data_IF_067134131986
#
_entry.id   IF_067134131986
#
_cell.length_a   1.000
_cell.length_b   1.000
_cell.length_c   1.000
_cell.angle_alpha   90.00
_cell.angle_beta   90.00
_cell.angle_gamma   90.00
#
_symmetry.space_group_name_H-M   'P 1'
#
loop_
_entity.id
_entity.type
_entity.pdbx_description
1 polymer ?
#
# COMPACT_ATOMS: atom_id res chain seq x y z
N UNK A 1 3.46 -5.57 -7.99
CA UNK A 1 3.02 -4.93 -6.72
C UNK A 1 3.90 -6.17 -5.73
N UNK A 2 4.22 -6.67 -5.60
CA UNK A 2 5.49 -7.65 -5.08
C UNK A 2 6.74 -7.21 -5.11
N UNK A 3 6.99 -6.71 -6.30
CA UNK A 3 8.55 -6.38 -6.72
C UNK A 3 8.28 -5.16 -7.00
N UNK A 4 7.45 -4.21 -6.52
CA UNK A 4 7.32 -2.76 -6.67
C UNK A 4 7.39 -2.79 -4.98
N UNK A 5 6.89 -3.61 -4.14
CA UNK A 5 7.27 -3.37 -2.71
C UNK A 5 8.82 -4.11 -2.21
N UNK A 6 9.20 -4.54 -2.92
CA UNK A 6 10.88 -5.27 -2.96
C UNK A 6 11.70 -3.88 -2.99
N UNK A 7 11.37 -3.66 -4.56
CA UNK A 7 12.02 -2.28 -4.94
C UNK A 7 11.96 -0.80 -3.59
N UNK A 8 11.14 -0.66 -3.20
CA UNK A 8 10.33 0.40 -2.36
C UNK A 8 11.17 0.07 -0.50
N UNK A 9 11.12 -1.54 -0.64
CA UNK A 9 11.78 -1.67 0.61
C UNK A 9 13.54 -1.71 0.33
N UNK A 10 14.27 -1.82 -0.84
CA UNK A 10 15.58 -1.54 -1.32
C UNK A 10 15.97 -0.16 -0.90
N UNK A 11 14.67 0.70 -2.00
CA UNK A 11 15.01 2.36 -1.46
C UNK A 11 15.03 3.46 -0.36
N UNK A 12 14.43 2.77 0.53
CA UNK A 12 14.23 2.88 1.76
C UNK A 12 15.28 2.58 2.80
N UNK A 13 15.90 1.61 2.08
CA UNK A 13 17.07 0.43 3.23
C UNK A 13 18.44 1.72 2.77
N UNK A 14 18.77 1.95 1.12
CA UNK A 14 19.86 2.92 0.50
C UNK A 14 19.38 4.16 1.03
N UNK A 15 18.50 4.94 0.87
CA UNK A 15 18.40 6.26 1.53
C UNK A 15 18.21 6.66 2.96
N UNK A 16 18.09 5.14 3.71
CA UNK A 16 18.36 5.08 5.32
C UNK A 16 19.96 5.22 5.41
N UNK A 17 20.66 4.80 4.41
CA UNK A 17 22.04 4.09 4.66
C UNK A 17 22.80 5.63 4.20
N UNK A 18 22.55 6.66 3.41
CA UNK A 18 22.88 7.68 2.59
C UNK A 18 22.75 8.64 4.04
N UNK A 19 21.25 8.66 4.16
CA UNK A 19 20.71 9.59 5.46
C UNK A 19 22.05 9.69 6.75
N UNK A 20 22.51 8.78 7.03
CA UNK A 20 23.43 8.00 8.15
C UNK A 20 24.75 8.43 7.79
N UNK A 21 25.13 8.15 7.03
CA UNK A 21 26.33 8.52 5.85
C UNK A 21 26.49 9.98 5.95
N UNK A 22 25.43 10.76 5.42
CA UNK A 22 25.33 12.22 5.41
C UNK A 22 25.34 12.83 6.94
N UNK A 23 24.66 12.62 7.95
CA UNK A 23 24.79 12.61 9.18
C UNK A 23 25.96 12.72 9.87
N UNK A 24 26.82 11.28 9.54
CA UNK A 24 28.22 10.91 10.10
C UNK A 24 29.15 12.25 9.38
N UNK A 25 28.81 12.50 8.02
CA UNK A 25 29.81 13.25 7.60
C UNK A 25 29.22 14.70 8.06
N UNK A 26 28.01 15.82 8.17
CA UNK A 26 27.64 16.99 8.77
C UNK A 26 28.83 16.97 10.24
N UNK A 27 28.48 15.83 11.26
CA UNK A 27 29.08 15.74 12.38
C UNK A 27 30.65 15.91 12.39
N UNK A 28 31.19 15.09 11.48
CA UNK A 28 32.67 15.23 11.37
C UNK A 28 33.03 16.89 10.43
N UNK A 29 32.50 17.29 9.44
CA UNK A 29 32.33 18.87 8.68
C UNK A 29 32.59 20.40 10.05
N UNK A 30 31.83 19.82 11.46
CA UNK A 30 31.75 20.75 12.22
C UNK A 30 33.36 20.56 13.23
N UNK A 31 33.97 19.75 12.93
CA UNK A 31 35.40 19.35 13.94
C UNK A 31 36.97 19.35 13.21
N UNK A 32 36.91 19.75 11.50
CA UNK A 32 38.28 19.92 11.10
C UNK A 32 38.71 20.11 9.70
N UNK A 33 38.73 20.70 9.27
CA UNK A 33 39.74 21.21 8.52
C UNK A 33 40.55 20.19 7.23
N UNK A 34 39.31 19.69 6.82
CA UNK A 34 39.64 18.51 5.39
C UNK A 34 38.73 19.24 3.92
N UNK A 35 38.88 20.19 3.59
CA UNK A 35 37.54 20.27 2.37
C UNK A 35 37.70 19.42 1.37
N UNK A 36 38.96 19.40 0.94
CA UNK A 36 38.47 18.47 -0.75
C UNK A 36 38.45 17.25 -0.87
N UNK A 37 38.72 16.45 0.98
CA UNK A 37 38.28 14.74 0.75
C UNK A 37 36.58 14.99 0.91
N UNK A 38 36.39 15.92 1.63
CA UNK A 38 34.93 15.92 2.30
C UNK A 38 34.02 16.25 0.98
N UNK A 39 34.66 17.07 -0.24
CA UNK A 39 33.59 17.51 -1.28
C UNK A 39 33.35 16.43 -2.28
N UNK A 40 34.42 15.79 -2.31
CA UNK A 40 34.27 14.18 -3.47
C UNK A 40 33.24 13.59 -2.52
N UNK A 41 33.08 13.10 -1.56
CA UNK A 41 32.13 11.89 -1.04
C UNK A 41 30.97 12.98 -0.76
N UNK A 42 30.99 14.17 -0.62
CA UNK A 42 29.35 14.76 -1.14
C UNK A 42 29.16 14.74 -2.16
N UNK A 43 29.43 15.39 -3.18
CA UNK A 43 29.53 15.16 -4.76
C UNK A 43 28.73 13.15 -5.01
N UNK A 44 29.96 12.50 -4.46
CA UNK A 44 29.34 10.95 -4.47
C UNK A 44 28.00 10.62 -4.15
N UNK A 45 27.79 11.39 -2.80
CA UNK A 45 26.35 10.94 -2.23
C UNK A 45 25.60 11.68 -3.10
N UNK A 46 25.75 12.94 -3.10
CA UNK A 46 24.42 13.55 -4.26
C UNK A 46 24.07 12.79 -5.39
N UNK A 47 25.34 12.22 -6.53
CA UNK A 47 25.06 11.17 -7.60
C UNK A 47 23.97 10.23 -6.96
N UNK A 48 24.49 10.19 -6.04
CA UNK A 48 23.74 8.67 -5.09
C UNK A 48 22.41 8.95 -4.89
N UNK A 49 21.69 10.17 -4.31
CA UNK A 49 20.74 10.68 -4.73
C UNK A 49 19.66 10.59 -5.67
N UNK A 50 20.30 11.60 -6.23
CA UNK A 50 20.11 11.96 -7.80
C UNK A 50 19.48 10.29 -8.30
N UNK A 51 20.39 9.32 -8.27
CA UNK A 51 19.89 7.80 -8.64
C UNK A 51 18.86 7.13 -8.07
N UNK A 52 18.43 7.39 -6.81
CA UNK A 52 17.52 7.20 -5.90
C UNK A 52 16.35 7.84 -6.56
N UNK A 53 16.48 9.10 -6.62
CA UNK A 53 15.66 10.16 -7.18
C UNK A 53 14.74 9.85 -8.67
N UNK A 54 15.88 9.16 -9.70
CA UNK A 54 15.55 8.77 -10.99
C UNK A 54 14.69 7.09 -10.55
N UNK A 55 15.43 6.03 -9.87
CA UNK A 55 14.60 5.31 -9.82
C UNK A 55 12.77 4.89 -8.99
N UNK A 56 12.76 6.30 -8.35
CA UNK A 56 11.23 6.58 -7.31
C UNK A 56 10.66 6.99 -8.61
N UNK A 57 10.95 8.31 -9.72
CA UNK A 57 10.40 8.44 -10.49
C UNK A 57 9.78 7.22 -11.81
N UNK A 58 10.80 6.34 -12.29
CA UNK A 58 10.77 5.47 -13.19
C UNK A 58 9.50 4.40 -12.08
N UNK A 59 9.62 4.41 -10.60
CA UNK A 59 8.63 3.57 -9.39
C UNK A 59 7.41 3.86 -9.96
N UNK A 60 7.15 5.21 -9.71
CA UNK A 60 6.22 6.35 -9.86
C UNK A 60 5.43 5.87 -11.42
N UNK A 61 6.16 6.03 -12.06
CA UNK A 61 6.11 6.07 -13.48
C UNK A 61 4.70 4.69 -13.79
N UNK A 62 5.70 3.86 -13.29
CA UNK A 62 5.26 2.22 -13.35
C UNK A 62 3.76 1.90 -12.62
N UNK A 63 4.02 2.79 -11.67
CA UNK A 63 2.80 2.64 -10.71
C UNK A 63 1.15 3.92 -11.16
N UNK A 64 1.49 4.38 -11.71
CA UNK A 64 0.41 5.02 -12.39
C UNK A 64 0.00 4.31 -13.41
N UNK A 65 1.04 4.00 -14.43
CA UNK A 65 0.40 2.53 -15.34
C UNK A 65 -0.44 1.41 -14.52
N UNK A 66 0.49 1.07 -13.44
CA UNK A 66 -0.28 0.21 -12.73
C UNK A 66 -1.94 0.06 -12.08
N UNK A 67 -1.43 1.27 -11.29
CA UNK A 67 -3.06 2.24 -10.82
C UNK A 67 -3.97 1.89 -12.13
N UNK A 68 -4.20 2.76 -13.30
CA UNK A 68 -4.85 2.48 -14.10
C UNK A 68 -5.55 1.05 -14.40
N UNK A 69 -4.61 0.47 -14.56
CA UNK A 69 -4.75 -0.92 -14.99
C UNK A 69 -5.45 -1.96 -13.41
N UNK A 70 -5.23 -1.62 -12.66
CA UNK A 70 -5.52 -2.82 -11.67
C UNK A 70 -6.64 -1.59 -10.69
N UNK A 71 -6.61 -0.29 -11.16
CA UNK A 71 -8.14 0.19 -10.85
C UNK A 71 -9.14 -0.26 -11.86
N UNK A 72 -9.42 -0.56 -12.73
CA UNK A 72 -10.51 -1.48 -13.47
C UNK A 72 -11.07 -2.97 -12.48
N UNK A 73 -9.47 -3.40 -12.68
CA UNK A 73 -9.53 -4.85 -12.28
C UNK A 73 -9.85 -4.90 -10.82
N UNK A 74 -9.24 -3.89 -9.60
CA UNK A 74 -9.69 -3.66 -8.26
C UNK A 74 -11.20 -3.62 -8.46
N UNK A 75 -11.83 -2.19 -9.26
CA UNK A 75 -13.34 -2.18 -8.89
C UNK A 75 -13.95 -3.37 -9.34
N UNK A 76 -13.80 -4.25 -10.43
CA UNK A 76 -14.58 -5.27 -10.51
C UNK A 76 -14.53 -6.56 -9.43
N UNK A 77 -13.01 -6.65 -8.91
CA UNK A 77 -12.66 -7.82 -8.32
C UNK A 77 -13.23 -7.35 -6.57
N UNK A 78 -13.96 -6.07 -6.35
CA UNK A 78 -14.35 -5.60 -5.06
C UNK A 78 -15.80 -5.89 -5.17
N UNK A 79 -16.68 -5.25 -6.30
CA UNK A 79 -17.88 -5.54 -6.66
C UNK A 79 -18.39 -6.92 -6.51
N UNK A 80 -17.62 -7.88 -7.29
CA UNK A 80 -17.73 -9.55 -6.73
C UNK A 80 -17.67 -10.30 -5.71
N UNK A 81 -16.43 -9.35 -5.17
CA UNK A 81 -16.61 -9.95 -3.57
C UNK A 81 -17.40 -9.53 -2.54
N UNK A 82 -17.99 -8.20 -3.08
CA UNK A 82 -19.28 -7.66 -2.08
C UNK A 82 -20.86 -7.93 -2.37
N UNK A 83 -21.09 -8.72 -4.11
CA UNK A 83 -22.16 -9.72 -4.05
C UNK A 83 -21.76 -10.97 -3.50
N UNK A 84 -20.71 -11.78 -3.55
CA UNK A 84 -20.39 -13.14 -3.35
C UNK A 84 -20.84 -12.78 -1.96
N UNK A 85 -20.32 -11.72 -1.44
CA UNK A 85 -20.48 -11.57 0.16
C UNK A 85 -21.54 -11.80 0.88
N UNK A 86 -22.20 -10.90 0.21
CA UNK A 86 -24.00 -10.60 0.68
C UNK A 86 -24.82 -12.36 0.53
N UNK A 87 -24.35 -12.41 -0.93
CA UNK A 87 -25.10 -13.68 -1.25
C UNK A 87 -24.70 -15.21 -0.19
N UNK A 88 -23.62 -15.08 0.33
CA UNK A 88 -23.35 -16.00 0.81
C UNK A 88 -23.87 -16.34 2.26
N UNK A 89 -23.99 -15.17 3.03
CA UNK A 89 -24.50 -14.58 4.00
C UNK A 89 -26.39 -14.64 3.94
N UNK A 90 -26.86 -14.56 2.90
CA UNK A 90 -28.05 -14.60 2.68
C UNK A 90 -28.54 -16.58 2.27
N UNK A 91 -27.94 -16.76 1.76
CA UNK A 91 -27.90 -18.40 1.50
C UNK A 91 -27.63 -18.92 2.97
N UNK A 92 -26.54 -18.86 3.68
CA UNK A 92 -26.63 -19.34 5.16
C UNK A 92 -28.06 -18.84 5.81
N UNK A 93 -28.80 -17.82 5.64
CA UNK A 93 -29.61 -17.32 6.54
C UNK A 93 -30.74 -18.28 5.93
N UNK A 94 -31.09 -18.17 4.93
CA UNK A 94 -31.64 -19.26 4.42
C UNK A 94 -31.84 -20.63 4.72
N UNK A 95 -30.80 -21.28 4.31
CA UNK A 95 -30.39 -22.98 4.98
C UNK A 95 -30.68 -22.88 6.44
N UNK A 96 -30.51 -21.76 7.71
CA UNK A 96 -30.85 -22.18 8.69
C UNK A 96 -32.06 -21.85 9.19
N UNK A 97 -32.81 -21.04 8.43
CA UNK A 97 -34.60 -21.00 8.59
C UNK A 97 -35.18 -22.30 7.92
N UNK A 98 -34.81 -22.39 6.57
CA UNK A 98 -34.97 -23.71 6.01
C UNK A 98 -34.45 -24.93 7.07
N UNK A 99 -35.04 -25.46 8.09
CA UNK A 99 -34.28 -25.95 9.38
C UNK A 99 -33.79 -27.47 8.28
N UNK A 100 -32.62 -27.19 8.43
CA UNK A 100 -31.78 -28.72 7.20
C UNK A 100 -32.57 -29.28 6.60
N UNK A 101 -33.10 -28.82 5.31
CA UNK A 101 -34.46 -28.67 4.91
C UNK A 101 -33.73 -30.18 3.55
N UNK A 102 -33.62 -30.95 3.80
CA UNK A 102 -33.52 -32.31 2.97
C UNK A 102 -31.96 -31.64 1.76
N UNK A 103 -31.12 -31.13 2.28
CA UNK A 103 -30.35 -30.87 1.60
C UNK A 103 -29.28 -32.12 2.25
N UNK A 104 -29.46 -33.29 1.46
CA UNK A 104 -28.46 -34.14 1.50
C UNK A 104 -26.86 -33.70 0.37
N UNK A 105 -26.33 -33.07 1.70
CA UNK A 105 -25.20 -32.08 1.27
C UNK A 105 -24.04 -33.13 1.58
N UNK A 106 -23.62 -34.15 1.03
CA UNK A 106 -22.60 -34.86 1.68
C UNK A 106 -21.68 -33.97 2.18
N UNK A 107 -21.02 -34.86 3.35
CA UNK A 107 -19.96 -34.32 4.01
C UNK A 107 -19.03 -33.60 3.06
N UNK A 108 -18.48 -34.18 2.42
CA UNK A 108 -17.47 -33.94 1.32
C UNK A 108 -17.65 -32.79 0.39
N UNK A 109 -18.95 -32.43 0.28
CA UNK A 109 -19.29 -31.25 -0.60
C UNK A 109 -19.59 -30.31 0.81
N UNK A 110 -19.76 -30.30 1.59
CA UNK A 110 -19.55 -29.20 2.51
C UNK A 110 -18.26 -28.70 3.49
N UNK A 111 -17.40 -29.85 3.06
CA UNK A 111 -16.22 -29.43 3.26
C UNK A 111 -15.42 -28.94 1.90
N UNK A 112 -15.39 -29.44 0.89
CA UNK A 112 -14.95 -28.39 -0.30
C UNK A 112 -15.40 -27.24 -0.68
N UNK A 113 -16.82 -26.55 -0.49
CA UNK A 113 -17.16 -25.49 -0.08
C UNK A 113 -16.70 -24.92 0.99
N UNK A 114 -16.70 -25.26 2.23
CA UNK A 114 -15.92 -24.51 3.73
C UNK A 114 -14.37 -24.10 2.80
N UNK A 115 -13.59 -24.86 2.39
CA UNK A 115 -12.40 -25.11 1.67
C UNK A 115 -12.06 -24.00 0.50
N UNK A 116 -13.08 -24.10 -0.34
CA UNK A 116 -13.50 -23.15 -1.56
C UNK A 116 -13.37 -21.37 -0.84
N UNK A 117 -14.53 -21.35 0.30
CA UNK A 117 -14.89 -20.28 0.63
C UNK A 117 -13.99 -19.70 1.17
N UNK A 118 -13.01 -20.36 1.94
CA UNK A 118 -11.95 -19.38 2.85
C UNK A 118 -10.29 -19.03 1.74
N UNK A 119 -10.42 -20.22 0.67
CA UNK A 119 -8.88 -19.81 0.17
C UNK A 119 -9.43 -18.23 -0.65
N UNK A 120 -11.19 -18.73 -1.26
CA UNK A 120 -11.87 -17.11 -1.87
C UNK A 120 -11.37 -15.96 -0.84
N UNK A 121 -11.79 -16.04 -0.13
CA UNK A 121 -11.73 -14.56 1.07
C UNK A 121 -9.75 -14.32 1.29
N UNK A 122 -8.90 -15.64 1.61
CA UNK A 122 -8.17 -15.72 1.79
C UNK A 122 -7.06 -14.60 0.56
N UNK A 123 -7.25 -15.08 -0.66
CA UNK A 123 -6.90 -14.50 -2.08
C UNK A 123 -7.23 -12.89 -1.43
N UNK A 124 -8.27 -12.66 -1.61
CA UNK A 124 -8.47 -11.46 -1.29
C UNK A 124 -7.80 -10.50 -0.66
N UNK A 125 -7.64 -10.81 0.81
CA UNK A 125 -7.24 -10.75 2.07
C UNK A 125 -5.53 -10.31 1.61
N UNK A 126 -4.88 -11.04 0.63
CA UNK A 126 -3.52 -11.12 0.57
C UNK A 126 -3.26 -10.25 -0.45
N UNK A 127 -4.41 -10.07 -1.66
CA UNK A 127 -4.17 -8.52 -2.68
C UNK A 127 -3.99 -6.98 -1.66
N UNK A 128 -5.30 -7.00 -0.76
CA UNK A 128 -5.23 -6.06 -0.35
C UNK A 128 -4.22 -5.78 0.53
N UNK A 129 -3.71 -6.87 1.60
CA UNK A 129 -2.40 -6.31 2.20
C UNK A 129 -1.14 -6.29 1.48
N UNK A 130 -0.71 -6.78 0.19
CA UNK A 130 -0.07 -6.41 -0.64
C UNK A 130 -0.44 -4.54 -0.89
N UNK A 131 -1.08 -4.48 -1.04
CA UNK A 131 -1.50 -2.82 -1.60
C UNK A 131 -0.94 -2.44 -0.50
N UNK A 132 -1.60 -2.47 0.74
CA UNK A 132 -1.11 -1.58 2.09
C UNK A 132 0.39 -1.60 2.31
N UNK A 133 1.06 -2.78 2.29
CA UNK A 133 2.57 -3.04 2.17
C UNK A 133 3.08 -1.84 1.63
N UNK A 134 2.59 -1.46 0.07
CA UNK A 134 3.24 -0.68 -0.69
C UNK A 134 3.04 0.70 -0.15
N UNK A 135 1.87 0.95 0.05
CA UNK A 135 1.58 2.44 0.62
C UNK A 135 2.01 2.54 2.08
N UNK A 136 2.48 1.56 2.85
CA UNK A 136 3.32 1.57 3.90
C UNK A 136 5.21 1.89 3.86
N UNK A 137 5.30 1.21 2.50
CA UNK A 137 7.24 1.24 2.34
C UNK A 137 6.94 3.04 1.59
N UNK A 138 6.24 3.14 0.89
CA UNK A 138 5.98 4.78 0.49
C UNK A 138 5.91 5.98 1.90
N UNK A 139 5.00 5.30 2.93
CA UNK A 139 5.04 6.33 4.06
C UNK A 139 6.18 6.46 4.54
N UNK A 140 6.79 5.46 4.96
CA UNK A 140 8.47 5.14 5.39
C UNK A 140 9.35 6.04 4.46
N UNK A 141 9.19 5.94 3.40
CA UNK A 141 10.41 7.01 3.21
C UNK A 141 9.66 8.52 2.86
N UNK A 142 8.55 8.60 3.00
CA UNK A 142 8.80 10.36 3.08
C UNK A 142 8.69 10.28 4.41
N UNK A 143 8.45 9.48 5.77
CA UNK A 143 9.17 9.69 7.26
C UNK A 143 10.62 9.59 7.11
N UNK A 144 10.91 9.00 6.64
CA UNK A 144 12.56 9.12 6.49
C UNK A 144 12.88 10.14 6.36
N UNK A 145 12.43 10.96 4.88
CA UNK A 145 12.57 12.68 4.52
C UNK A 145 12.37 13.51 5.37
N UNK A 146 11.30 13.39 6.21
CA UNK A 146 10.70 14.45 7.30
C UNK A 146 11.92 14.26 8.16
N UNK A 147 12.41 13.17 8.71
CA UNK A 147 13.51 13.36 9.65
C UNK A 147 14.79 14.03 9.07
N UNK A 148 15.43 14.48 8.14
CA UNK A 148 15.85 15.49 7.30
C UNK A 148 15.85 16.78 7.79
N UNK A 149 14.99 17.04 8.42
CA UNK A 149 15.57 18.95 8.60
C UNK A 149 15.81 18.62 10.22
N UNK A 150 16.96 17.70 10.43
CA UNK A 150 17.73 17.39 11.69
C UNK A 150 19.47 17.49 11.17
N UNK A 151 19.51 17.74 9.62
CA UNK A 151 20.83 17.74 9.13
C UNK A 151 21.00 19.16 9.48
N UNK A 152 21.95 19.66 10.22
CA UNK A 152 22.64 20.43 10.65
C UNK A 152 23.48 21.39 9.37
N UNK A 153 22.55 22.51 9.18
CA UNK A 153 22.97 23.67 7.75
C UNK A 153 24.55 23.56 8.23
N UNK A 154 25.21 23.09 7.05
CA UNK A 154 26.41 22.97 6.43
C UNK A 154 27.05 21.97 5.50
N UNK A 155 26.20 20.88 5.26
CA UNK A 155 26.61 19.93 4.35
C UNK A 155 26.33 20.59 2.63
N UNK A 156 27.42 20.06 1.85
CA UNK A 156 28.07 20.99 0.49
C UNK A 156 26.12 20.90 -0.54
N UNK A 157 26.55 21.95 -0.61
CA UNK A 157 24.78 22.49 -1.28
C UNK A 157 24.12 22.16 -2.31
N UNK A 158 25.41 21.22 -3.12
CA UNK A 158 25.18 20.28 -4.16
C UNK A 158 24.27 18.89 -3.53
N UNK A 159 24.37 18.53 -2.64
CA UNK A 159 23.48 17.45 -1.52
C UNK A 159 22.51 17.96 -0.85
N UNK A 160 22.45 18.94 -0.26
CA UNK A 160 21.08 19.91 0.15
C UNK A 160 20.05 20.08 -1.05
N UNK A 161 20.33 20.41 -2.45
CA UNK A 161 19.63 20.50 -3.53
C UNK A 161 19.45 19.27 -3.86
N UNK A 162 20.09 18.23 -4.07
CA UNK A 162 19.86 16.80 -4.53
C UNK A 162 18.59 16.23 -3.54
N UNK A 163 18.36 16.27 -2.15
CA UNK A 163 17.50 15.94 -1.49
C UNK A 163 16.00 16.69 -1.70
N UNK A 164 16.51 18.23 -1.71
CA UNK A 164 15.44 19.19 -1.50
C UNK A 164 14.01 18.59 -2.87
N UNK A 165 15.09 18.69 -4.54
CA UNK A 165 14.72 17.75 -5.23
C UNK A 165 14.00 16.56 -5.36
N UNK A 166 14.55 15.63 -4.60
CA UNK A 166 14.05 14.39 -3.80
C UNK A 166 12.41 14.33 -2.99
N UNK A 167 12.92 15.38 -2.27
CA UNK A 167 11.39 15.67 -1.11
C UNK A 167 9.90 16.60 -2.21
N UNK A 168 10.60 16.87 -2.88
CA UNK A 168 9.72 17.98 -4.20
C UNK A 168 9.09 16.83 -5.34
N UNK A 169 9.86 16.04 -5.44
CA UNK A 169 8.96 14.93 -6.13
C UNK A 169 8.21 13.84 -5.09
N UNK A 170 8.37 14.18 -4.37
CA UNK A 170 7.20 13.17 -3.29
C UNK A 170 6.60 13.77 -2.99
N UNK A 171 6.65 15.09 -2.63
CA UNK A 171 5.33 15.81 -2.31
C UNK A 171 4.18 16.43 -3.77
N UNK A 172 5.12 16.82 -4.80
CA UNK A 172 4.58 17.24 -6.04
C UNK A 172 3.45 15.70 -5.90
N UNK A 173 3.96 14.83 -5.59
CA UNK A 173 3.26 13.55 -6.38
C UNK A 173 3.01 12.50 -5.56
N UNK A 174 2.24 12.61 -4.16
CA UNK A 174 1.95 11.36 -3.17
C UNK A 174 1.78 10.42 -4.45
N UNK A 175 2.34 8.86 -3.81
CA UNK A 175 1.16 7.96 -3.87
C UNK A 175 0.69 7.33 -3.39
N UNK A 176 -0.79 7.86 -4.29
CA UNK A 176 -1.83 7.25 -3.92
C UNK A 176 -2.92 6.06 -4.67
N UNK A 177 -3.15 5.18 -4.32
CA UNK A 177 -3.26 4.18 -5.08
C UNK A 177 -5.31 4.57 -5.14
N UNK A 178 -5.56 4.79 -5.96
CA UNK A 178 -6.85 5.75 -6.20
C UNK A 178 -7.64 4.56 -7.61
N UNK A 179 -8.54 3.86 -6.38
CA UNK A 179 -9.12 2.93 -7.39
C UNK A 179 -10.25 3.45 -8.19
N UNK A 180 -9.61 3.82 -10.04
CA UNK A 180 -10.33 4.53 -10.73
C UNK A 180 -10.69 5.82 -10.50
N UNK A 181 -9.89 6.59 -9.64
CA UNK A 181 -10.17 7.93 -9.31
C UNK A 181 -11.42 8.28 -8.89
N UNK A 182 -12.46 6.96 -8.46
CA UNK A 182 -13.58 7.05 -7.94
C UNK A 182 -13.32 7.17 -5.90
N UNK A 183 -12.11 6.22 -5.59
CA UNK A 183 -12.65 6.09 -3.96
C UNK A 183 -10.82 6.21 -4.05
N UNK A 184 -9.98 6.82 -2.83
CA UNK A 184 -8.84 6.10 -2.28
C UNK A 184 -8.78 4.65 -1.85
N UNK A 185 -8.05 3.73 -1.97
CA UNK A 185 -7.94 2.66 -1.02
C UNK A 185 -7.41 3.14 0.07
N UNK A 186 -7.85 3.53 1.30
CA UNK A 186 -7.22 3.74 2.83
C UNK A 186 -8.25 3.05 3.68
N UNK A 187 -7.64 2.27 4.54
CA UNK A 187 -8.24 1.36 5.87
C UNK A 187 -9.89 1.65 6.22
N UNK A 188 -10.13 3.54 6.47
CA UNK A 188 -11.16 3.21 6.54
C UNK A 188 -12.26 3.19 5.62
N UNK A 189 -11.98 3.32 4.05
CA UNK A 189 -12.66 2.54 3.36
C UNK A 189 -13.19 1.52 3.45
N UNK A 190 -11.99 0.62 3.51
CA UNK A 190 -12.59 -1.16 3.86
C UNK A 190 -13.31 -1.25 4.98
N UNK A 191 -13.14 -0.77 5.69
CA UNK A 191 -13.99 -0.55 7.04
C UNK A 191 -15.42 -0.13 6.56
N UNK A 192 -15.58 0.61 5.77
CA UNK A 192 -17.40 1.11 5.27
C UNK A 192 -17.60 0.34 4.30
N UNK A 193 -16.65 -0.80 3.26
CA UNK A 193 -17.26 -1.97 3.14
C UNK A 193 -17.46 -2.61 3.41
N UNK A 194 -17.22 -3.83 4.65
CA UNK A 194 -17.74 -4.43 5.32
C UNK A 194 -19.08 -3.86 6.11
N UNK A 195 -18.76 -2.44 7.15
CA UNK A 195 -20.18 -2.29 7.15
C UNK A 195 -21.51 -1.77 6.30
N UNK A 196 -21.29 -1.53 5.27
CA UNK A 196 -22.26 -1.90 3.90
C UNK A 196 -22.34 -3.35 4.09
N UNK A 197 -21.43 -3.98 3.81
CA UNK A 197 -22.35 -5.71 3.50
C UNK A 197 -23.33 -6.56 5.04
N UNK A 198 -22.65 -5.80 6.05
CA UNK A 198 -23.94 -6.39 7.34
C UNK A 198 -24.78 -5.72 7.44
N UNK A 199 -25.04 -4.30 6.79
CA UNK A 199 -25.93 -3.40 6.68
C UNK A 199 -26.94 -4.12 5.57
N UNK A 200 -26.68 -4.36 4.43
CA UNK A 200 -27.11 -4.75 3.38
C UNK A 200 -27.75 -6.40 3.60
N UNK A 201 -27.07 -7.11 4.08
CA UNK A 201 -27.37 -8.22 4.72
C UNK A 201 -28.39 -8.36 5.44
N UNK A 202 -27.90 -7.42 6.08
CA UNK A 202 -29.26 -7.48 7.49
C UNK A 202 -30.75 -6.84 7.27
N UNK A 203 -30.98 -6.39 6.30
CA UNK A 203 -32.15 -5.19 5.93
C UNK A 203 -32.80 -6.39 4.73
N UNK A 204 -31.82 -7.72 3.81
CA UNK A 204 -32.60 -8.43 3.01
C UNK A 204 -32.71 -9.47 3.69
N UNK A 205 -32.50 -10.04 5.49
CA UNK A 205 -33.14 -11.18 5.98
C UNK A 205 -34.01 -10.57 6.77
N UNK A 206 -34.29 -9.30 7.28
CA UNK A 206 -35.28 -8.38 7.65
C UNK A 206 -36.41 -8.04 6.87
N UNK A 207 -36.33 -7.56 5.43
CA UNK A 207 -37.37 -7.89 4.37
C UNK A 207 -37.97 -9.32 4.60
N UNK A 208 -37.12 -10.17 4.15
CA UNK A 208 -37.46 -11.69 3.92
C UNK A 208 -38.05 -11.88 5.43
N UNK A 209 -38.18 -11.47 6.34
CA UNK A 209 -38.82 -12.04 7.56
C UNK A 209 -40.35 -11.26 7.73
N UNK A 210 -40.24 -10.31 6.90
CA UNK A 210 -41.72 -9.17 7.39
C UNK A 210 -42.16 -9.53 6.10
N UNK A 211 -41.98 -10.08 4.99
CA UNK A 211 -43.01 -10.92 3.59
C UNK A 211 -42.99 -12.63 3.84
N UNK A 212 -42.23 -12.94 4.26
CA UNK A 212 -42.43 -14.72 4.64
C UNK A 212 -42.24 -15.34 5.88
#
# INVERSE_FOLDING_TARGET
MINVHAHYILLNYELHSILEEARLLSLKCYSHRGRGGLMTRCCYLADRVDEIAKTQFDLQTLNELMIEIFGVQGFCIAFIYYLTTIALIYFTFTAAKSKMLNLKLSIWSAVFTCGYILFYYSDGFFGVFIMFYVLDADAKMRRLLGDRTLLATGLDERLETALENLQLQLLRNPLRLSVLHLYDVERPSAMIMINSVVINSLLLIQYDIEHF
#
